data_IF_995676866687
#
_entry.id   IF_995676866687
#
_cell.length_a   1.000
_cell.length_b   1.000
_cell.length_c   1.000
_cell.angle_alpha   90.00
_cell.angle_beta   90.00
_cell.angle_gamma   90.00
#
_symmetry.space_group_name_H-M   'P 1'
#
loop_
_entity.id
_entity.type
_entity.pdbx_description
1 polymer ?
#
# COMPACT_ATOMS: atom_id res chain seq x y z
N UNK A 1 -15.31 11.27 8.76
CA UNK A 1 -15.07 9.82 8.32
C UNK A 1 -16.12 9.54 6.73
N UNK A 2 -17.28 10.33 6.88
CA UNK A 2 -17.90 10.21 5.42
C UNK A 2 -17.05 10.58 4.22
N UNK A 3 -16.65 11.84 4.41
CA UNK A 3 -15.54 12.28 3.60
C UNK A 3 -14.83 11.37 2.87
N UNK A 4 -13.97 10.74 3.78
CA UNK A 4 -12.68 10.36 3.10
C UNK A 4 -13.13 8.70 2.76
N UNK A 5 -14.14 7.98 2.67
CA UNK A 5 -14.99 7.18 1.95
C UNK A 5 -15.48 7.72 0.77
N UNK A 6 -16.09 8.80 0.54
CA UNK A 6 -16.41 9.33 -0.91
C UNK A 6 -15.01 9.74 -1.50
N UNK A 7 -13.93 10.36 -0.78
CA UNK A 7 -12.64 10.49 -1.64
C UNK A 7 -11.82 9.20 -2.25
N UNK A 8 -12.06 8.08 -1.23
CA UNK A 8 -11.72 6.92 -1.79
C UNK A 8 -12.66 6.15 -2.97
N UNK A 9 -13.98 6.77 -3.63
CA UNK A 9 -14.77 6.11 -4.06
C UNK A 9 -14.43 7.10 -5.49
N UNK A 10 -14.26 8.42 -5.38
CA UNK A 10 -14.35 9.43 -6.17
C UNK A 10 -12.79 8.93 -7.00
N UNK A 11 -11.57 8.70 -5.92
CA UNK A 11 -10.59 8.29 -6.95
C UNK A 11 -10.39 7.15 -7.41
N UNK A 12 -10.95 5.94 -7.09
CA UNK A 12 -11.33 4.92 -7.46
C UNK A 12 -12.05 5.14 -9.20
N UNK A 13 -12.97 5.97 -9.03
CA UNK A 13 -13.95 6.21 -10.38
C UNK A 13 -12.64 6.86 -11.42
N UNK A 14 -12.01 8.02 -10.64
CA UNK A 14 -10.81 8.48 -11.27
C UNK A 14 -9.63 7.55 -12.25
N UNK A 15 -9.18 6.45 -11.55
CA UNK A 15 -8.38 5.72 -11.96
C UNK A 15 -9.20 4.65 -12.84
N UNK A 16 -10.71 4.33 -12.54
CA UNK A 16 -10.80 3.65 -13.73
C UNK A 16 -11.18 4.18 -14.94
N UNK A 17 -11.25 5.62 -14.76
CA UNK A 17 -12.06 6.19 -16.10
C UNK A 17 -10.22 6.49 -17.33
N UNK A 18 -9.40 6.84 -16.63
CA UNK A 18 -7.89 7.22 -16.70
C UNK A 18 -7.56 5.93 -17.34
N UNK A 19 -7.78 5.51 -18.47
CA UNK A 19 -6.67 4.90 -19.70
C UNK A 19 -5.53 5.79 -19.47
N UNK A 20 -5.31 6.34 -18.83
CA UNK A 20 -4.05 7.60 -19.35
C UNK A 20 -2.62 7.27 -18.62
N UNK A 21 -2.95 6.15 -17.70
CA UNK A 21 -1.44 5.14 -17.56
C UNK A 21 -0.83 4.21 -18.68
N UNK A 22 -2.06 3.75 -19.80
CA UNK A 22 -1.24 2.88 -20.53
C UNK A 22 -0.82 3.75 -22.25
N UNK A 23 -1.45 5.12 -21.94
CA UNK A 23 -0.62 5.96 -23.27
C UNK A 23 0.91 6.69 -23.06
N UNK A 24 1.10 7.32 -21.80
CA UNK A 24 2.04 7.58 -20.85
C UNK A 24 3.82 6.91 -21.59
N UNK A 25 3.43 5.77 -21.48
CA UNK A 25 4.55 4.97 -21.23
C UNK A 25 5.11 4.19 -22.34
N UNK A 26 4.46 4.77 -24.01
CA UNK A 26 4.92 4.57 -25.18
C UNK A 26 6.22 5.68 -25.40
N UNK A 27 7.30 5.36 -24.97
CA UNK A 27 8.70 5.79 -25.17
C UNK A 27 9.09 5.22 -26.31
N UNK A 28 9.77 5.31 -26.76
CA UNK A 28 10.39 4.93 -28.45
C UNK A 28 11.51 4.06 -28.04
N UNK A 29 11.89 4.26 -26.91
CA UNK A 29 13.35 3.71 -25.87
C UNK A 29 12.98 2.54 -25.22
N UNK A 30 13.06 1.21 -25.98
CA UNK A 30 13.05 -0.14 -24.58
C UNK A 30 13.56 0.04 -23.84
N UNK A 31 14.47 0.96 -23.68
CA UNK A 31 15.22 0.94 -21.92
C UNK A 31 15.04 2.02 -20.99
N UNK A 32 13.70 2.76 -21.78
CA UNK A 32 12.86 3.72 -20.68
C UNK A 32 11.50 3.23 -20.47
N UNK A 33 11.33 2.47 -20.39
CA UNK A 33 10.09 1.42 -20.00
C UNK A 33 9.93 1.37 -18.46
N UNK A 34 9.23 1.86 -17.46
CA UNK A 34 8.91 1.83 -16.39
C UNK A 34 9.29 0.54 -16.19
N UNK A 35 10.04 -0.16 -15.43
CA UNK A 35 10.03 -1.40 -14.74
C UNK A 35 9.32 -1.33 -13.70
N UNK A 36 8.54 -2.85 -13.13
CA UNK A 36 7.95 -3.25 -12.48
C UNK A 36 8.65 -2.76 -11.44
N UNK A 37 8.25 -2.36 -9.96
CA UNK A 37 9.15 -2.10 -9.01
C UNK A 37 8.60 -2.22 -7.82
N UNK A 38 9.04 -2.69 -6.51
CA UNK A 38 8.62 -2.06 -5.23
C UNK A 38 7.67 -1.17 -4.77
N UNK A 39 7.00 -0.45 -4.44
CA UNK A 39 6.33 0.47 -3.95
C UNK A 39 6.58 0.19 -2.49
N UNK A 40 6.92 1.76 -1.83
CA UNK A 40 7.29 1.77 -0.42
C UNK A 40 6.40 3.09 0.31
N UNK A 41 5.66 3.44 1.28
CA UNK A 41 4.47 4.15 1.62
C UNK A 41 5.42 4.26 3.14
N UNK A 42 5.70 5.32 3.32
CA UNK A 42 5.77 5.81 4.99
C UNK A 42 5.14 7.15 5.16
N UNK A 43 4.83 7.37 6.49
CA UNK A 43 3.63 8.51 7.13
C UNK A 43 3.92 8.21 8.65
N UNK A 44 4.15 9.33 9.27
CA UNK A 44 4.59 10.06 10.56
C UNK A 44 3.18 11.14 10.32
N UNK A 45 2.99 11.24 11.73
CA UNK A 45 2.44 12.31 12.53
C UNK A 45 3.05 12.51 13.94
N UNK A 46 2.80 13.50 14.17
CA UNK A 46 2.79 14.07 15.76
C UNK A 46 1.42 13.68 16.87
N UNK A 47 0.47 13.44 16.11
CA UNK A 47 -0.29 13.09 16.78
C UNK A 47 -0.66 11.78 16.09
N UNK A 48 -2.28 10.62 16.60
CA UNK A 48 -2.79 9.67 16.46
C UNK A 48 -3.46 10.02 15.03
N UNK A 49 -3.49 9.42 14.84
CA UNK A 49 -4.19 9.67 12.78
C UNK A 49 -4.69 8.26 12.49
N UNK A 50 -5.64 8.24 12.02
CA UNK A 50 -5.97 6.57 11.21
C UNK A 50 -4.75 6.60 10.01
N UNK A 51 -3.31 6.22 10.46
CA UNK A 51 -2.28 6.11 9.86
C UNK A 51 -2.48 4.93 8.79
N UNK A 52 -3.48 3.88 9.17
CA UNK A 52 -3.79 2.35 8.85
C UNK A 52 -4.16 2.76 7.58
N UNK A 53 -5.92 3.14 6.83
CA UNK A 53 -6.29 3.97 5.91
C UNK A 53 -5.30 4.91 5.14
N UNK A 54 -4.81 5.67 5.44
CA UNK A 54 -3.59 6.43 5.06
C UNK A 54 -2.75 6.19 4.49
N UNK A 55 -2.24 4.98 4.48
CA UNK A 55 -1.88 3.83 4.34
C UNK A 55 -1.59 2.84 3.56
N UNK A 56 -3.23 2.57 3.44
CA UNK A 56 -3.78 1.52 2.15
C UNK A 56 -3.81 2.56 1.18
N UNK A 57 -4.19 3.95 1.22
CA UNK A 57 -4.33 4.91 0.09
C UNK A 57 -2.90 5.00 -0.41
N UNK A 58 -2.38 4.99 0.31
CA UNK A 58 -0.47 5.43 -0.21
C UNK A 58 -0.85 4.12 -1.06
N UNK A 59 -0.50 3.46 -0.46
CA UNK A 59 0.11 1.53 -1.02
C UNK A 59 -0.88 1.42 -2.32
N UNK A 60 -1.93 2.16 -2.60
CA UNK A 60 -2.94 1.75 -3.17
C UNK A 60 -2.68 2.46 -4.59
N UNK A 61 -2.17 4.00 -4.32
CA UNK A 61 -1.77 4.60 -5.29
C UNK A 61 -0.54 4.11 -5.74
N UNK A 62 0.30 3.42 -5.27
CA UNK A 62 1.61 2.45 -5.59
C UNK A 62 1.47 1.63 -6.11
N UNK A 63 0.10 0.78 -6.53
CA UNK A 63 -0.50 -0.87 -6.80
C UNK A 63 0.79 -1.35 -8.12
N UNK A 64 0.68 -0.13 -8.74
CA UNK A 64 1.15 -0.70 -9.95
C UNK A 64 2.96 -0.89 -10.50
N UNK A 65 3.62 -0.56 -9.17
CA UNK A 65 4.79 -1.08 -8.83
C UNK A 65 4.93 -2.08 -8.45
N UNK A 66 3.89 -3.05 -7.72
CA UNK A 66 4.11 -4.29 -6.95
C UNK A 66 2.36 -4.96 -7.14
N UNK A 67 2.09 -5.62 -7.18
CA UNK A 67 0.66 -6.70 -7.44
C UNK A 67 0.48 -8.16 -6.76
N UNK A 68 2.22 -8.51 -5.89
CA UNK A 68 2.04 -9.64 -5.74
C UNK A 68 1.47 -10.28 -4.29
N UNK A 69 1.81 -9.13 -3.46
CA UNK A 69 1.80 -8.85 -2.05
C UNK A 69 1.95 -7.72 -1.76
N UNK A 70 1.49 -7.13 -0.63
CA UNK A 70 1.37 -6.06 0.49
C UNK A 70 1.48 -6.30 1.51
N UNK A 71 1.80 -5.07 2.32
CA UNK A 71 1.64 -4.72 3.90
C UNK A 71 2.16 -3.36 4.65
N UNK A 72 1.15 -2.84 5.59
CA UNK A 72 1.04 -2.15 6.58
C UNK A 72 1.64 -2.95 7.74
N UNK A 73 3.04 -1.87 8.46
CA UNK A 73 2.97 -1.83 9.93
C UNK A 73 2.32 -0.59 10.14
N UNK A 74 1.82 -0.40 11.56
CA UNK A 74 1.34 0.55 12.00
C UNK A 74 2.27 0.37 13.36
N UNK A 75 2.41 1.91 14.51
CA UNK A 75 2.93 2.25 15.43
C UNK A 75 1.88 2.96 16.10
N UNK A 76 1.32 2.36 17.16
CA UNK A 76 -0.17 2.40 18.41
C UNK A 76 0.99 2.11 19.55
N UNK A 77 0.69 3.29 20.31
CA UNK A 77 1.04 2.55 21.82
C UNK A 77 1.94 2.25 22.44
N UNK A 78 3.09 2.28 21.60
CA UNK A 78 4.34 1.71 21.78
C UNK A 78 4.60 0.34 21.29
N UNK A 79 3.58 -0.22 20.52
CA UNK A 79 3.24 -1.52 19.86
C UNK A 79 2.92 -1.07 18.75
N UNK A 80 3.67 -2.49 17.85
CA UNK A 80 3.77 -2.11 16.23
C UNK A 80 2.66 -3.40 16.02
N UNK A 81 1.85 -2.93 14.86
CA UNK A 81 0.66 -4.00 14.25
C UNK A 81 0.92 -4.22 12.64
N UNK A 82 1.20 -5.19 12.40
CA UNK A 82 1.76 -5.81 10.98
C UNK A 82 0.54 -6.67 10.51
N UNK A 83 0.11 -6.41 9.11
CA UNK A 83 -0.76 -7.14 8.43
C UNK A 83 -0.36 -6.66 7.26
N UNK A 84 -0.14 -8.48 6.59
CA UNK A 84 0.46 -8.37 5.27
C UNK A 84 0.01 -10.12 4.90
N UNK A 85 -0.57 -9.73 3.14
CA UNK A 85 -0.90 -11.01 2.60
C UNK A 85 -0.44 -10.91 1.18
N UNK A 86 -0.91 -12.00 0.73
CA UNK A 86 -0.32 -11.99 -0.93
C UNK A 86 -1.56 -11.82 -1.65
N UNK A 87 -1.57 -10.58 -2.66
CA UNK A 87 -2.72 -10.06 -3.41
C UNK A 87 -2.41 -8.77 -3.34
N UNK A 88 -3.32 -8.07 -4.17
CA UNK A 88 -3.95 -6.73 -4.29
C UNK A 88 -4.08 -5.95 -2.96
N UNK A 89 -3.56 -4.26 -2.92
CA UNK A 89 -3.97 -4.15 -1.85
C UNK A 89 -5.52 -3.95 -1.45
N UNK A 90 -6.47 -3.60 -2.09
CA UNK A 90 -7.76 -3.97 -1.91
C UNK A 90 -8.49 -5.15 -1.28
N UNK A 91 -7.85 -6.48 -1.76
CA UNK A 91 -8.06 -7.55 -1.55
C UNK A 91 -7.51 -8.21 -0.02
N UNK A 92 -6.47 -7.50 0.11
CA UNK A 92 -5.65 -7.93 1.61
C UNK A 92 -5.91 -7.31 2.29
N UNK A 93 -6.76 -6.03 2.08
CA UNK A 93 -7.26 -5.45 3.50
C UNK A 93 -8.29 -5.07 3.85
N UNK A 94 -9.61 -5.76 2.84
CA UNK A 94 -10.99 -5.68 2.68
C UNK A 94 -11.58 -5.92 3.77
N UNK A 95 -10.78 -7.12 4.79
CA UNK A 95 -11.65 -7.67 5.67
C UNK A 95 -11.33 -6.83 7.08
N UNK A 96 -10.69 -5.55 6.99
CA UNK A 96 -10.04 -4.80 8.18
C UNK A 96 -11.61 -3.43 8.13
N UNK A 97 -12.22 -4.12 8.90
CA UNK A 97 -13.36 -3.42 8.63
C UNK A 97 -13.39 -2.16 9.82
N UNK A 98 -12.63 -2.30 11.10
CA UNK A 98 -12.35 -1.12 12.26
C UNK A 98 -10.85 -0.53 11.79
N UNK A 99 -10.45 -0.05 11.12
CA UNK A 99 -9.20 1.19 10.87
C UNK A 99 -9.04 1.97 12.07
N UNK A 100 -10.05 2.28 12.75
CA UNK A 100 -9.70 2.94 13.79
C UNK A 100 -9.12 2.33 14.96
N UNK A 101 -9.24 1.09 15.32
CA UNK A 101 -8.18 -0.21 15.62
C UNK A 101 -6.13 0.49 15.92
N UNK A 102 -6.21 0.29 14.53
CA UNK A 102 -4.96 1.26 13.72
C UNK A 102 -4.46 2.24 13.94
N UNK A 103 -5.18 3.08 14.64
CA UNK A 103 -4.65 4.69 14.83
C UNK A 103 -3.48 5.06 15.67
N UNK A 104 -2.45 5.77 14.87
CA UNK A 104 -1.29 5.31 15.86
C UNK A 104 -0.36 6.71 15.20
N UNK A 105 0.54 7.08 15.19
CA UNK A 105 1.36 8.09 14.83
C UNK A 105 2.34 7.56 13.57
N UNK A 106 2.79 7.09 13.95
CA UNK A 106 3.94 6.07 12.23
C UNK A 106 3.26 4.98 11.32
N UNK A 107 3.12 4.79 10.55
CA UNK A 107 3.33 3.48 9.31
C UNK A 107 4.18 3.79 8.14
N UNK A 108 4.48 2.46 7.87
CA UNK A 108 5.18 1.60 6.58
C UNK A 108 4.16 1.28 5.81
N UNK A 109 4.18 1.16 4.92
CA UNK A 109 3.76 0.28 3.40
C UNK A 109 4.76 -0.10 2.96
N UNK A 110 4.44 -1.50 2.23
CA UNK A 110 5.13 -1.77 0.72
C UNK A 110 4.12 -2.87 -0.19
N UNK A 111 4.12 -2.53 -1.28
CA UNK A 111 3.63 -3.52 -2.72
C UNK A 111 4.79 -3.76 -2.85
N UNK A 112 4.78 -5.28 -3.07
CA UNK A 112 5.81 -5.98 -3.92
C UNK A 112 5.81 -6.33 -5.17
N UNK A 113 6.50 -6.55 -5.67
CA UNK A 113 7.07 -7.34 -7.43
C UNK A 113 8.11 -8.02 -7.13
N UNK A 114 7.80 -9.15 -7.50
CA UNK A 114 9.10 -10.30 -7.52
C UNK A 114 9.75 -10.49 -8.06
N UNK A 115 11.15 -9.83 -8.15
CA UNK A 115 12.09 -10.02 -9.01
C UNK A 115 13.05 -11.28 -8.59
N UNK A 116 13.05 -11.81 -7.41
CA UNK A 116 13.30 -13.04 -6.92
C UNK A 116 13.10 -13.28 -5.48
N UNK A 117 12.98 -14.84 -5.71
CA UNK A 117 12.56 -15.02 -4.42
C UNK A 117 11.35 -15.86 -4.13
N UNK A 118 11.27 -17.09 -3.01
CA UNK A 118 9.83 -17.64 -3.09
C UNK A 118 8.56 -16.83 -2.25
N UNK A 119 7.61 -17.52 -2.96
CA UNK A 119 6.50 -16.40 -2.49
C UNK A 119 5.61 -16.66 -1.46
N UNK A 120 6.17 -16.72 -0.45
CA UNK A 120 6.12 -17.39 0.96
C UNK A 120 6.02 -16.35 1.80
N UNK A 121 4.59 -16.20 2.44
CA UNK A 121 4.27 -15.02 3.48
C UNK A 121 5.18 -14.45 4.15
N UNK A 122 6.32 -14.94 4.54
CA UNK A 122 7.28 -14.81 5.63
C UNK A 122 8.37 -13.81 4.85
N UNK A 123 8.54 -13.93 3.59
CA UNK A 123 9.32 -13.11 2.97
C UNK A 123 8.16 -11.40 2.34
N UNK A 124 7.33 -11.28 2.57
CA UNK A 124 6.42 -10.17 2.37
C UNK A 124 6.55 -9.17 3.06
N UNK A 125 6.98 -7.93 2.81
CA UNK A 125 7.32 -6.60 3.84
C UNK A 125 5.90 -6.14 4.05
N UNK A 126 6.28 -5.04 5.10
CA UNK A 126 7.33 -4.81 6.02
C UNK A 126 7.69 -5.98 6.59
N UNK A 127 9.16 -6.30 7.07
CA UNK A 127 9.71 -7.26 8.20
C UNK A 127 9.51 -6.79 9.31
N UNK A 128 9.39 -7.37 10.59
CA UNK A 128 9.87 -7.11 11.75
C UNK A 128 10.32 -7.86 12.52
N UNK A 129 11.11 -7.36 13.56
CA UNK A 129 12.19 -7.93 14.41
C UNK A 129 11.93 -7.36 16.16
N UNK A 130 12.00 -8.11 16.86
CA UNK A 130 12.49 -8.06 17.98
C UNK A 130 13.96 -8.22 18.56
N UNK A 131 14.26 -7.42 19.34
CA UNK A 131 15.35 -7.00 19.63
C UNK A 131 15.57 -7.20 21.10
#
# INVERSE_FOLDING_TARGET
>A
MKDLQRYKEDYLNQFKENTYGRNLLKTEDPFDAPSEECGIFGLYSENDVDTFSLSQFGLFALQHRGQEACGISVMKDGKIFNIKDEGLVLDVFKEIRNPETFMGNSAIGHTRYTTAGDKKKYNFQPFFFYF
#
